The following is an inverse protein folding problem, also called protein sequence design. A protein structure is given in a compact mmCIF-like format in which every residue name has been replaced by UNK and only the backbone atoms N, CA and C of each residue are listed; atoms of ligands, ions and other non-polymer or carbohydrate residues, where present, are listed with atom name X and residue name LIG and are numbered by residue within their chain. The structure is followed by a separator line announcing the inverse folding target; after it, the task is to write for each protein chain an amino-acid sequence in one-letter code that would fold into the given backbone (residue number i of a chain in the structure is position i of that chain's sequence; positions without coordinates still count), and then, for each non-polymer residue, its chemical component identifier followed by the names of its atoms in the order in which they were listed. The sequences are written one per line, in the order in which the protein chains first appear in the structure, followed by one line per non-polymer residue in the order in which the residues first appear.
data_IF_512241697493
#
_entry.id   IF_512241697493
#
_cell.length_a   1.000
_cell.length_b   1.000
_cell.length_c   1.000
_cell.angle_alpha   90.00
_cell.angle_beta   90.00
_cell.angle_gamma   90.00
#
_symmetry.space_group_name_H-M   'P 1'
#
loop_
_entity.id
_entity.type
_entity.pdbx_description
1 polymer ?
#
# COMPACT_ATOMS: atom_id res chain seq x y z
N UNK A 1 7.72 10.08 -4.68
CA UNK A 1 6.64 9.00 -4.11
C UNK A 1 5.87 10.16 -3.44
N UNK A 2 4.31 10.50 -3.67
CA UNK A 2 3.82 11.87 -3.22
C UNK A 2 4.07 11.84 -2.00
N UNK A 3 4.70 13.75 -2.05
CA UNK A 3 4.11 14.00 -1.08
C UNK A 3 2.04 15.31 -0.74
N UNK A 4 1.11 15.14 -0.25
CA UNK A 4 0.33 16.09 -0.58
C UNK A 4 0.34 16.84 0.40
N UNK A 5 1.62 18.30 -0.59
CA UNK A 5 1.57 19.70 0.56
C UNK A 5 0.12 20.47 -0.01
N UNK A 6 -0.84 20.23 0.83
CA UNK A 6 -1.90 21.24 1.34
C UNK A 6 -1.30 22.70 1.37
N UNK A 7 -0.76 23.15 -0.01
CA UNK A 7 -0.56 24.28 0.07
C UNK A 7 -1.98 25.41 -0.41
N UNK A 8 -2.56 26.04 0.53
CA UNK A 8 -3.04 26.74 0.59
C UNK A 8 -4.35 27.25 -0.71
N UNK A 9 -5.26 27.05 -0.83
CA UNK A 9 -6.41 27.85 -1.69
C UNK A 9 -6.27 29.55 -1.65
N UNK A 10 -5.73 30.04 -2.53
CA UNK A 10 -5.38 31.60 -2.56
C UNK A 10 -6.13 31.79 -3.66
N UNK A 11 -6.56 32.17 -4.01
CA UNK A 11 -7.28 33.25 -5.41
C UNK A 11 -7.20 32.96 -6.71
N UNK A 12 -7.41 32.41 -7.64
CA UNK A 12 -7.57 32.40 -9.28
C UNK A 12 -8.26 33.98 -9.78
N UNK A 13 -7.62 34.83 -9.76
CA UNK A 13 -8.67 36.03 -10.67
C UNK A 13 -9.52 35.40 -11.70
N UNK A 14 -11.13 36.30 -12.23
CA UNK A 14 -11.71 35.65 -13.01
C UNK A 14 -10.92 35.82 -14.20
N UNK A 15 -10.77 35.15 -15.58
CA UNK A 15 -10.29 34.77 -16.94
C UNK A 15 -10.10 34.00 -17.23
N UNK A 16 -10.12 32.52 -16.79
CA UNK A 16 -9.07 31.55 -17.49
C UNK A 16 -9.81 30.21 -17.48
N UNK A 17 -10.08 29.65 -18.92
CA UNK A 17 -10.90 28.26 -18.66
C UNK A 17 -10.02 27.34 -18.82
N UNK A 18 -9.25 26.63 -17.11
CA UNK A 18 -8.90 25.98 -17.34
C UNK A 18 -9.58 24.54 -16.34
N UNK A 19 -9.64 23.34 -16.70
CA UNK A 19 -10.00 22.04 -16.16
C UNK A 19 -9.25 22.11 -14.82
N UNK A 20 -9.61 21.84 -13.58
CA UNK A 20 -8.89 22.33 -12.38
C UNK A 20 -7.97 20.42 -12.32
N UNK A 21 -6.67 20.55 -12.00
CA UNK A 21 -5.95 19.67 -12.02
C UNK A 21 -5.55 19.16 -10.72
N UNK A 22 -5.76 17.98 -10.56
CA UNK A 22 -5.82 17.49 -9.30
C UNK A 22 -4.14 17.01 -8.97
N UNK A 23 -3.04 17.61 -7.90
CA UNK A 23 -1.78 17.34 -7.63
C UNK A 23 -1.33 15.73 -8.15
N UNK A 24 -0.47 15.26 -8.65
CA UNK A 24 -0.28 14.08 -9.00
C UNK A 24 0.53 13.19 -8.09
N UNK A 25 0.62 12.01 -8.19
CA UNK A 25 1.65 11.32 -7.64
C UNK A 25 3.03 11.28 -8.99
N UNK A 26 4.51 10.66 -8.63
CA UNK A 26 5.45 11.40 -8.96
C UNK A 26 5.48 10.22 -10.15
N UNK A 27 4.69 9.96 -10.44
CA UNK A 27 4.90 8.86 -12.07
C UNK A 27 3.81 9.16 -12.88
N UNK A 28 2.28 9.41 -12.34
CA UNK A 28 0.94 9.23 -12.99
C UNK A 28 0.41 10.74 -12.52
N UNK A 29 -0.25 10.95 -13.71
CA UNK A 29 -0.79 11.93 -14.64
C UNK A 29 -2.20 11.70 -14.54
N UNK A 30 -2.68 12.76 -13.35
CA UNK A 30 -4.39 12.40 -13.54
C UNK A 30 -5.30 13.59 -13.92
N UNK A 31 -6.03 13.42 -14.81
CA UNK A 31 -6.75 14.05 -15.38
C UNK A 31 -8.45 13.53 -15.34
N UNK A 32 -9.01 14.46 -15.11
CA UNK A 32 -10.30 14.26 -15.37
C UNK A 32 -10.89 14.21 -16.90
N UNK A 33 -11.06 13.24 -17.46
CA UNK A 33 -11.65 13.22 -18.47
C UNK A 33 -12.74 13.40 -19.24
N UNK A 34 -13.72 13.50 -17.84
CA UNK A 34 -15.10 13.50 -17.79
C UNK A 34 -15.98 13.63 -16.23
N UNK A 35 -17.11 13.79 -16.29
CA UNK A 35 -17.89 13.74 -14.89
C UNK A 35 -17.59 12.41 -14.29
N UNK A 36 -17.39 11.44 -15.10
CA UNK A 36 -17.06 9.68 -14.99
C UNK A 36 -15.89 9.43 -15.13
N UNK A 37 -14.95 9.96 -15.56
CA UNK A 37 -14.01 9.14 -15.96
C UNK A 37 -12.43 9.84 -15.44
N UNK A 38 -11.58 9.31 -15.20
CA UNK A 38 -10.69 9.42 -14.89
C UNK A 38 -9.47 8.97 -15.59
N UNK A 39 -8.83 9.93 -16.30
CA UNK A 39 -7.56 8.99 -17.16
C UNK A 39 -6.35 9.57 -15.92
N UNK A 40 -5.64 8.06 -16.03
CA UNK A 40 -4.18 8.05 -15.57
C UNK A 40 -3.18 7.68 -16.52
N UNK A 41 -2.41 8.51 -16.94
CA UNK A 41 -1.13 8.79 -17.63
C UNK A 41 -0.05 8.39 -16.65
N UNK A 42 1.17 7.65 -17.62
CA UNK A 42 2.31 7.48 -17.26
C UNK A 42 3.14 6.64 -17.72
N UNK A 43 4.41 6.39 -16.98
CA UNK A 43 5.21 5.21 -17.67
C UNK A 43 4.56 3.85 -17.43
N UNK A 44 4.45 3.67 -18.71
CA UNK A 44 4.10 1.72 -19.20
C UNK A 44 4.44 1.10 -18.38
N UNK A 45 5.66 1.31 -17.85
CA UNK A 45 6.34 0.09 -16.55
C UNK A 45 5.59 0.16 -15.44
N UNK A 46 5.40 1.54 -14.94
CA UNK A 46 4.52 1.73 -13.96
C UNK A 46 2.83 1.48 -13.94
N UNK A 47 2.21 1.30 -14.78
CA UNK A 47 0.57 1.29 -15.30
C UNK A 47 0.51 0.10 -15.77
N UNK A 48 1.37 -1.15 -16.13
CA UNK A 48 1.18 -2.56 -16.64
C UNK A 48 0.69 -3.35 -15.26
N UNK A 49 0.61 -3.14 -14.19
CA UNK A 49 0.85 -4.01 -12.88
C UNK A 49 -0.51 -3.51 -12.78
N UNK A 50 -1.00 -2.47 -12.21
CA UNK A 50 -2.61 -1.91 -12.21
C UNK A 50 -3.78 -2.37 -13.40
N UNK A 51 -3.03 -2.22 -14.72
CA UNK A 51 -3.73 -2.65 -15.77
C UNK A 51 -4.01 -4.23 -16.23
N UNK A 52 -3.04 -4.63 -15.35
CA UNK A 52 -3.31 -6.11 -15.68
C UNK A 52 -4.36 -6.66 -14.66
N UNK A 53 -4.17 -6.42 -13.22
CA UNK A 53 -4.76 -6.62 -12.45
C UNK A 53 -6.87 -6.02 -12.54
N UNK A 54 -6.99 -4.86 -13.57
CA UNK A 54 -8.18 -4.83 -13.52
C UNK A 54 -8.80 -5.66 -14.78
N UNK A 55 -7.98 -6.09 -15.93
CA UNK A 55 -7.99 -7.17 -16.97
C UNK A 55 -8.50 -8.73 -15.99
N UNK A 56 -7.86 -8.47 -15.70
CA UNK A 56 -8.49 -9.88 -14.47
C UNK A 56 -9.55 -10.23 -13.80
N UNK A 57 -9.90 -8.87 -12.92
CA UNK A 57 -11.26 -8.24 -12.40
C UNK A 57 -12.39 -8.36 -13.76
N UNK A 58 -12.28 -7.89 -14.90
CA UNK A 58 -13.16 -7.89 -16.11
C UNK A 58 -13.14 -9.45 -16.07
N UNK A 59 -11.97 -10.18 -16.74
CA UNK A 59 -12.69 -11.34 -17.83
C UNK A 59 -12.95 -12.54 -16.58
N UNK A 60 -12.51 -12.24 -15.24
CA UNK A 60 -12.59 -13.55 -14.85
C UNK A 60 -14.08 -13.88 -13.81
N UNK A 61 -14.74 -14.01 -14.27
CA UNK A 61 -16.24 -14.36 -14.14
C UNK A 61 -16.19 -14.76 -12.08
N UNK A 62 -15.23 -15.65 -11.63
CA UNK A 62 -14.76 -16.20 -10.01
C UNK A 62 -14.55 -15.02 -9.85
N UNK A 63 -14.10 -13.75 -10.06
CA UNK A 63 -14.24 -12.42 -9.78
C UNK A 63 -15.41 -11.63 -9.23
N UNK A 64 -16.01 -11.90 -10.22
CA UNK A 64 -17.55 -11.07 -9.93
C UNK A 64 -17.67 -10.56 -8.31
N UNK A 65 -17.55 -11.20 -7.66
CA UNK A 65 -18.17 -10.99 -6.16
C UNK A 65 -17.18 -9.69 -5.44
N UNK A 66 -16.50 -9.62 -6.28
CA UNK A 66 -15.16 -8.17 -5.24
C UNK A 66 -15.23 -7.11 -6.78
N UNK A 67 -15.94 -7.50 -7.48
CA UNK A 67 -15.54 -6.14 -8.63
C UNK A 67 -16.39 -5.00 -8.18
N UNK A 68 -17.31 -4.96 -7.70
CA UNK A 68 -17.99 -3.74 -6.59
C UNK A 68 -16.97 -2.82 -5.74
N UNK A 69 -15.89 -3.73 -5.08
CA UNK A 69 -15.01 -3.14 -4.96
C UNK A 69 -14.35 -2.15 -5.61
N UNK A 70 -14.36 -2.23 -6.68
CA UNK A 70 -12.85 -1.58 -7.77
C UNK A 70 -13.83 -0.47 -8.45
N UNK A 71 -12.92 0.89 -9.19
CA UNK A 71 -13.44 1.82 -10.57
C UNK A 71 -13.59 0.39 -11.29
N UNK A 72 -14.96 0.82 -12.41
CA UNK A 72 -15.09 0.06 -13.56
C UNK A 72 -13.02 0.54 -14.48
N UNK A 73 -12.83 -0.35 -15.31
CA UNK A 73 -11.74 0.04 -15.80
C UNK A 73 -12.41 -0.06 -17.56
N UNK A 74 -12.01 0.86 -17.85
CA UNK A 74 -12.35 0.93 -19.42
C UNK A 74 -11.31 0.73 -20.88
N UNK A 75 -9.95 0.76 -20.19
CA UNK A 75 -9.05 -0.31 -21.11
C UNK A 75 -7.45 0.85 -20.53
N UNK A 76 -6.81 0.37 -21.45
CA UNK A 76 -5.21 1.32 -21.24
C UNK A 76 -4.97 1.16 -22.71
N UNK A 77 -4.61 2.16 -23.21
CA UNK A 77 -3.68 2.51 -24.13
C UNK A 77 -2.42 3.15 -24.47
N UNK A 78 -1.93 2.65 -24.96
CA UNK A 78 -0.20 3.48 -25.11
C UNK A 78 -0.14 5.11 -26.04
N UNK A 79 0.39 5.79 -25.53
CA UNK A 79 0.83 7.28 -26.00
C UNK A 79 1.90 7.03 -26.70
N UNK A 80 3.13 6.53 -26.70
CA UNK A 80 4.17 6.35 -27.42
C UNK A 80 5.17 5.28 -26.62
N UNK A 81 6.27 5.20 -26.77
CA UNK A 81 6.96 3.95 -26.90
C UNK A 81 6.96 3.71 -25.21
N UNK A 82 7.08 4.61 -24.28
CA UNK A 82 7.20 4.72 -22.70
C UNK A 82 6.04 5.04 -21.90
N UNK A 83 5.12 5.29 -22.37
CA UNK A 83 4.09 5.68 -21.92
C UNK A 83 2.43 5.49 -22.09
N UNK A 84 1.70 4.94 -21.11
CA UNK A 84 0.06 4.88 -21.14
C UNK A 84 -0.37 5.36 -20.80
N UNK A 85 -1.88 5.28 -20.98
CA UNK A 85 -3.08 6.18 -20.36
C UNK A 85 -3.65 5.26 -20.17
N UNK A 86 -4.24 4.73 -18.52
CA UNK A 86 -5.12 4.57 -18.12
C UNK A 86 -6.79 4.93 -18.03
N UNK A 87 -7.68 4.05 -18.62
CA UNK A 87 -9.26 4.98 -18.35
C UNK A 87 -9.96 4.25 -17.16
N UNK A 88 -10.25 4.61 -16.70
CA UNK A 88 -11.01 4.09 -15.11
C UNK A 88 -12.35 5.44 -14.86
N UNK A 89 -13.26 4.66 -14.51
CA UNK A 89 -14.43 5.61 -13.49
C UNK A 89 -13.80 6.50 -12.51
N UNK A 90 -14.74 7.60 -12.89
CA UNK A 90 -14.45 7.98 -11.16
C UNK A 90 -14.94 7.73 -10.22
N UNK A 91 -14.53 7.40 -9.03
CA UNK A 91 -15.12 7.12 -7.80
C UNK A 91 -15.10 8.80 -7.36
N UNK A 92 -16.47 9.10 -6.98
CA UNK A 92 -16.83 9.63 -6.07
C UNK A 92 -16.60 9.57 -4.34
N UNK A 93 -15.28 9.35 -4.24
CA UNK A 93 -15.06 8.74 -2.76
C UNK A 93 -14.15 9.84 -1.86
N UNK A 94 -14.20 9.58 -0.55
CA UNK A 94 -13.21 10.65 0.31
C UNK A 94 -11.93 9.24 0.71
N UNK A 95 -10.86 9.70 0.70
CA UNK A 95 -9.79 8.42 0.89
C UNK A 95 -9.86 8.59 2.04
N UNK A 96 -9.34 7.54 2.39
CA UNK A 96 -9.46 7.15 4.05
C UNK A 96 -8.20 7.85 4.76
N UNK A 97 -7.13 8.16 3.95
CA UNK A 97 -6.05 8.72 4.78
C UNK A 97 -6.41 10.16 5.33
N UNK A 98 -7.11 10.51 4.76
CA UNK A 98 -8.04 12.32 5.11
C UNK A 98 -9.18 11.73 6.23
N UNK A 99 -9.84 10.72 6.01
CA UNK A 99 -11.22 10.36 7.12
C UNK A 99 -9.88 10.20 8.43
N UNK A 100 -9.06 9.49 8.40
CA UNK A 100 -8.42 8.79 9.46
C UNK A 100 -7.62 10.25 9.95
N UNK A 101 -7.09 11.18 8.93
CA UNK A 101 -6.17 12.56 9.64
C UNK A 101 -7.21 13.35 9.69
N UNK A 102 -8.35 13.16 9.54
CA UNK A 102 -9.42 14.12 10.77
C UNK A 102 -9.83 13.66 11.69
N UNK A 103 -9.94 12.41 12.05
CA UNK A 103 -10.08 11.18 13.35
C UNK A 103 -11.82 11.14 13.00
N UNK A 104 -12.46 10.96 12.12
CA UNK A 104 -13.45 10.74 11.55
C UNK A 104 -13.81 9.44 11.37
N UNK A 105 -13.10 8.40 11.44
CA UNK A 105 -13.05 6.71 11.36
C UNK A 105 -14.08 6.47 12.93
N UNK A 106 -15.23 5.45 11.72
CA UNK A 106 -15.73 5.03 12.74
C UNK A 106 -15.67 3.21 12.21
N UNK A 107 -16.41 2.51 13.89
CA UNK A 107 -16.13 1.04 13.90
C UNK A 107 -16.74 0.24 12.65
N UNK A 108 -17.79 0.69 11.96
CA UNK A 108 -18.21 0.26 11.04
C UNK A 108 -17.68 0.41 9.27
N UNK A 109 -17.08 1.60 9.40
CA UNK A 109 -16.71 2.03 8.17
C UNK A 109 -15.25 0.87 8.34
N UNK A 110 -14.38 1.38 9.44
CA UNK A 110 -12.87 -0.11 9.20
C UNK A 110 -13.50 -1.25 9.51
N UNK A 111 -14.40 -2.08 9.83
CA UNK A 111 -15.01 -3.20 9.73
C UNK A 111 -14.97 -3.60 8.40
N UNK A 112 -15.71 -2.29 7.30
CA UNK A 112 -16.26 -2.73 5.64
C UNK A 112 -15.19 -3.04 5.34
N UNK A 113 -13.86 -2.33 5.34
CA UNK A 113 -12.61 -2.02 4.88
C UNK A 113 -11.71 -3.56 5.22
N UNK A 114 -11.89 -3.74 6.16
CA UNK A 114 -11.71 -5.24 6.83
C UNK A 114 -12.25 -6.78 6.12
N UNK A 115 -13.37 -6.43 5.98
CA UNK A 115 -14.33 -7.26 5.35
C UNK A 115 -13.93 -7.49 3.58
N UNK A 116 -13.96 -6.31 3.29
CA UNK A 116 -13.70 -6.16 1.90
C UNK A 116 -12.33 -6.74 1.35
N UNK A 117 -11.36 -6.27 1.96
CA UNK A 117 -10.26 -7.04 1.78
C UNK A 117 -10.14 -8.95 2.37
N UNK A 118 -10.80 -8.97 2.50
CA UNK A 118 -10.70 -10.30 3.29
C UNK A 118 -11.93 -11.29 2.13
N UNK A 119 -13.06 -10.37 1.71
CA UNK A 119 -13.31 -11.04 0.49
C UNK A 119 -12.31 -11.09 -0.33
N UNK A 120 -12.36 -9.80 -1.06
CA UNK A 120 -10.48 -10.01 -2.29
C UNK A 120 -9.60 -11.35 -1.77
N UNK A 121 -9.54 -11.89 -0.47
CA UNK A 121 -8.12 -12.90 0.09
C UNK A 121 -9.29 -14.48 -0.25
N UNK A 122 -10.44 -14.37 -0.09
CA UNK A 122 -10.57 -15.64 -0.12
C UNK A 122 -11.46 -15.76 -1.95
N UNK A 123 -10.97 -14.57 -2.82
CA UNK A 123 -11.60 -15.23 -4.24
C UNK A 123 -11.00 -16.61 -4.63
N UNK A 124 -11.94 -17.59 -5.18
CA UNK A 124 -11.82 -18.88 -5.08
C UNK A 124 -11.22 -19.03 -6.31
N UNK A 125 -9.89 -18.66 -6.81
CA UNK A 125 -9.20 -19.09 -8.39
C UNK A 125 -8.04 -20.13 -8.20
N UNK A 126 -7.86 -20.90 -8.88
CA UNK A 126 -6.17 -20.92 -8.87
C UNK A 126 -5.12 -20.31 -8.99
N UNK A 127 -3.89 -20.88 -7.72
CA UNK A 127 -3.05 -19.54 -7.37
C UNK A 127 -2.69 -19.97 -8.99
N UNK A 128 -1.42 -19.09 -8.91
CA UNK A 128 -0.35 -18.87 -9.76
C UNK A 128 0.70 -19.31 -9.77
N UNK A 129 1.29 -20.28 -10.64
CA UNK A 129 2.35 -21.17 -10.97
C UNK A 129 3.90 -20.53 -10.11
N UNK A 130 4.31 -21.43 -9.51
CA UNK A 130 5.67 -20.94 -8.61
C UNK A 130 5.33 -19.88 -7.56
N UNK A 131 3.84 -19.56 -7.21
CA UNK A 131 3.71 -18.45 -6.24
C UNK A 131 4.73 -17.73 -5.06
N UNK A 132 4.97 -19.34 -4.00
CA UNK A 132 6.03 -19.36 -3.35
C UNK A 132 7.38 -18.63 -3.74
N UNK A 133 7.90 -19.00 -4.85
CA UNK A 133 8.90 -18.22 -5.43
C UNK A 133 8.80 -16.77 -5.84
N UNK A 134 7.80 -16.33 -6.57
CA UNK A 134 7.20 -14.82 -6.58
C UNK A 134 6.67 -14.30 -5.48
N UNK A 135 6.27 -14.92 -4.03
CA UNK A 135 6.20 -14.49 -2.70
C UNK A 135 7.62 -14.06 -2.37
N UNK A 136 8.33 -14.98 -2.52
CA UNK A 136 9.37 -14.71 -1.93
C UNK A 136 10.40 -13.77 -2.49
N UNK A 137 10.73 -13.97 -3.89
CA UNK A 137 11.51 -12.44 -5.06
C UNK A 137 10.79 -11.03 -4.03
N UNK A 138 9.31 -10.96 -3.69
CA UNK A 138 8.49 -10.05 -3.43
C UNK A 138 9.17 -9.29 -1.64
N UNK A 139 9.64 -10.23 -1.32
CA UNK A 139 9.85 -9.91 0.06
C UNK A 139 11.31 -9.86 -0.19
N UNK A 140 12.02 -10.82 -0.10
CA UNK A 140 14.21 -11.33 0.21
C UNK A 140 14.38 -10.48 -0.88
N UNK A 141 14.65 -11.11 -2.51
CA UNK A 141 15.13 -10.17 -3.40
C UNK A 141 15.11 -8.45 -3.43
N UNK A 142 13.91 -8.25 -3.55
CA UNK A 142 13.59 -6.92 -3.03
C UNK A 142 14.21 -6.00 -2.43
N UNK A 143 14.54 -6.70 -0.92
CA UNK A 143 14.89 -6.10 0.18
C UNK A 143 16.14 -6.26 -0.25
N UNK A 144 16.56 -7.27 -0.70
CA UNK A 144 18.46 -7.80 -0.27
C UNK A 144 19.04 -6.90 -1.66
N UNK A 145 18.25 -6.38 -3.27
CA UNK A 145 18.88 -5.63 -3.94
C UNK A 145 18.24 -3.77 -3.16
N UNK A 146 17.29 -3.90 -2.80
CA UNK A 146 17.56 -2.06 -2.12
C UNK A 146 18.61 -1.85 -1.14
N UNK A 147 18.77 -3.06 -0.39
CA UNK A 147 20.13 -2.64 0.90
C UNK A 147 21.43 -2.60 0.22
N UNK A 148 21.69 -4.10 -0.73
CA UNK A 148 23.12 -3.62 -1.23
C UNK A 148 23.44 -3.09 -2.67
N UNK A 149 22.54 -2.72 -3.11
CA UNK A 149 22.19 -1.61 -4.86
C UNK A 149 22.60 0.09 -4.07
N UNK A 150 21.65 -0.24 -2.97
CA UNK A 150 21.38 1.55 -2.07
C UNK A 150 22.06 1.50 -1.17
N UNK A 151 23.04 1.78 -0.32
CA UNK A 151 23.44 1.50 1.09
C UNK A 151 23.51 2.54 1.59
N UNK A 152 23.44 3.94 1.03
CA UNK A 152 23.62 5.20 0.97
C UNK A 152 22.22 5.62 2.30
N UNK A 153 21.04 5.22 1.56
CA UNK A 153 20.08 5.18 1.86
C UNK A 153 19.44 4.66 3.75
N UNK A 154 20.47 4.30 3.99
CA UNK A 154 20.64 3.94 5.21
C UNK A 154 22.09 4.25 6.08
N UNK A 155 22.70 5.18 6.06
CA UNK A 155 23.95 5.67 6.47
C UNK A 155 24.22 6.44 7.44
N UNK A 156 22.24 6.71 7.76
CA UNK A 156 22.23 7.19 8.92
C UNK A 156 22.37 6.21 10.02
N UNK A 157 21.99 5.17 10.02
CA UNK A 157 22.84 4.26 11.00
C UNK A 157 24.21 3.55 11.19
N UNK A 158 24.87 3.18 11.79
CA UNK A 158 26.59 2.61 11.86
C UNK A 158 26.25 1.61 11.35
N UNK A 159 27.58 0.95 10.66
CA UNK A 159 27.09 0.19 9.39
C UNK A 159 26.99 -1.44 10.07
N UNK A 160 27.80 -1.31 11.49
CA UNK A 160 27.70 -2.17 12.28
C UNK A 160 25.72 -2.98 12.91
N UNK A 161 25.40 -1.88 13.21
CA UNK A 161 23.49 -1.92 13.60
C UNK A 161 23.05 -1.91 12.63
N UNK A 162 23.26 -1.74 11.44
CA UNK A 162 22.57 -1.55 10.16
C UNK A 162 22.37 -3.34 9.75
N UNK A 163 23.67 -3.44 9.38
CA UNK A 163 23.96 -5.06 8.76
C UNK A 163 23.19 -6.02 10.11
N UNK A 164 23.42 -5.88 11.57
CA UNK A 164 22.94 -6.78 12.22
C UNK A 164 20.82 -7.23 12.00
N UNK A 165 20.74 -5.20 11.55
CA UNK A 165 19.23 -5.30 11.71
C UNK A 165 18.49 -6.03 10.26
N UNK A 166 19.61 -5.67 9.33
CA UNK A 166 18.81 -6.07 7.75
C UNK A 166 19.56 -7.45 7.95
N UNK A 167 20.01 -8.55 8.58
CA UNK A 167 20.21 -9.78 8.57
C UNK A 167 19.42 -10.43 9.72
N UNK A 168 19.09 -10.03 10.90
CA UNK A 168 17.87 -10.57 11.47
C UNK A 168 16.81 -10.52 10.57
N UNK A 169 16.02 -9.34 10.01
CA UNK A 169 15.27 -9.08 9.43
C UNK A 169 15.41 -9.77 8.20
N UNK A 170 16.12 -10.69 7.10
CA UNK A 170 16.36 -11.57 6.26
C UNK A 170 15.84 -12.92 7.02
N UNK A 171 16.94 -13.38 7.99
CA UNK A 171 16.72 -14.49 9.04
C UNK A 171 14.65 -14.63 9.55
N UNK A 172 14.42 -14.10 10.32
CA UNK A 172 12.69 -13.86 10.50
C UNK A 172 12.02 -14.28 9.32
N UNK A 173 12.57 -13.15 8.15
CA UNK A 173 11.95 -13.49 6.77
C UNK A 173 11.92 -14.96 6.15
N UNK A 174 13.01 -15.46 6.04
CA UNK A 174 13.06 -16.61 5.60
C UNK A 174 12.54 -17.77 6.42
N UNK A 175 12.50 -17.74 7.88
CA UNK A 175 11.58 -18.34 8.50
C UNK A 175 9.99 -18.49 8.70
N UNK A 176 9.74 -17.19 8.12
CA UNK A 176 8.46 -16.66 8.15
C UNK A 176 7.98 -17.70 6.61
N UNK A 177 8.75 -17.51 5.49
CA UNK A 177 9.04 -17.80 4.34
C UNK A 177 9.03 -19.49 3.98
N UNK A 178 9.21 -20.18 4.89
CA UNK A 178 9.64 -21.51 4.79
C UNK A 178 8.78 -22.63 5.69
N UNK A 179 7.80 -21.53 6.58
CA UNK A 179 6.74 -22.15 7.33
C UNK A 179 5.58 -22.05 6.93
N UNK A 180 4.89 -23.19 7.86
CA UNK A 180 3.15 -23.30 7.34
C UNK A 180 2.28 -21.97 7.78
N UNK A 181 2.98 -21.04 7.96
CA UNK A 181 2.11 -19.53 8.63
C UNK A 181 2.05 -18.90 7.44
N UNK A 182 3.14 -18.84 6.35
CA UNK A 182 3.07 -18.98 5.13
C UNK A 182 1.31 -18.88 3.98
N UNK A 183 0.64 -18.05 4.05
CA UNK A 183 -0.45 -18.35 3.19
C UNK A 183 -0.36 -17.73 2.06
N UNK A 184 -1.55 -18.14 1.54
CA UNK A 184 -1.48 -18.36 -0.05
C UNK A 184 -2.88 -17.77 -0.69
N UNK A 185 -2.96 -16.54 -1.68
CA UNK A 185 -4.10 -15.99 -1.84
C UNK A 185 -4.00 -15.77 -3.48
N UNK A 186 -5.37 -15.98 -3.68
CA UNK A 186 -4.86 -15.90 -5.34
C UNK A 186 -5.56 -14.33 -6.24
N UNK A 187 -5.77 -13.68 -4.76
CA UNK A 187 -6.05 -12.05 -5.23
C UNK A 187 -5.45 -11.33 -3.77
N UNK A 188 -4.62 -10.87 -4.10
CA UNK A 188 -4.14 -9.51 -2.92
C UNK A 188 -4.43 -8.05 -3.72
N UNK A 189 -4.55 -7.03 -3.09
CA UNK A 189 -4.47 -5.82 -3.58
C UNK A 189 -2.78 -5.32 -3.78
N UNK A 190 -2.14 -5.44 -3.17
CA UNK A 190 -0.43 -5.54 -3.44
C UNK A 190 0.08 -4.21 -2.85
N UNK A 191 -0.50 -3.18 -2.42
CA UNK A 191 -0.62 -1.83 -1.85
C UNK A 191 -1.68 -1.36 -1.05
N UNK A 192 -2.27 -1.91 -0.23
CA UNK A 192 -3.25 -1.84 1.02
C UNK A 192 -3.23 -1.18 1.99
N UNK A 193 -3.03 0.41 2.00
CA UNK A 193 -3.08 1.38 3.11
C UNK A 193 -4.68 2.24 2.23
N UNK A 194 -4.45 3.28 3.86
CA UNK A 194 -5.56 4.52 3.80
C UNK A 194 -5.33 5.59 2.10
N UNK A 195 -4.43 5.73 1.51
CA UNK A 195 -4.15 6.72 0.62
C UNK A 195 -5.15 5.76 -1.08
N UNK A 196 -4.81 4.26 -0.64
CA UNK A 196 -5.64 3.34 -2.08
C UNK A 196 -7.00 3.15 -1.51
N UNK A 197 -7.37 3.51 -0.71
CA UNK A 197 -8.74 3.29 0.01
C UNK A 197 -10.44 4.44 -0.01
N UNK A 198 -10.85 4.23 -0.81
CA UNK A 198 -12.05 5.30 -1.08
C UNK A 198 -13.32 5.03 -0.24
N UNK A 199 -13.89 6.36 0.54
CA UNK A 199 -14.91 5.67 1.13
C UNK A 199 -15.97 6.76 0.59
N UNK A 200 -17.88 5.92 0.69
CA UNK A 200 -18.37 6.85 -0.98
C UNK A 200 -19.46 7.29 0.56
N UNK A 201 -20.52 7.92 0.31
CA UNK A 201 -21.33 8.46 1.17
C UNK A 201 -22.20 7.72 1.46
N UNK A 202 -22.05 6.48 1.49
CA UNK A 202 -23.42 5.35 1.79
C UNK A 202 -21.92 3.94 2.53
N UNK A 203 -20.87 4.63 2.76
CA UNK A 203 -19.83 3.41 3.55
C UNK A 203 -19.63 2.71 2.37
N UNK A 204 -19.93 2.62 1.21
CA UNK A 204 -19.20 1.53 0.55
C UNK A 204 -17.60 2.20 -0.03
N UNK A 205 -16.82 1.30 0.17
CA UNK A 205 -15.37 1.00 -0.31
C UNK A 205 -14.75 0.52 -1.43
N UNK A 206 -14.29 1.72 -1.65
CA UNK A 206 -13.66 1.35 -3.35
C UNK A 206 -12.00 1.31 -3.05
N UNK A 207 -11.41 0.40 -3.61
CA UNK A 207 -10.05 0.59 -3.63
C UNK A 207 -9.32 0.32 -5.01
N UNK A 208 -8.14 1.38 -5.10
CA UNK A 208 -7.30 1.99 -5.96
C UNK A 208 -6.14 1.62 -6.30
N UNK A 209 -5.31 2.10 -7.23
CA UNK A 209 -3.62 1.55 -7.29
C UNK A 209 -3.27 0.84 -6.52
N UNK A 210 -4.19 -0.85 -7.34
CA UNK A 210 -3.78 -2.21 -6.85
C UNK A 210 -2.58 -2.33 -7.89
N UNK A 211 -1.62 -3.16 -7.13
CA UNK A 211 -0.02 -3.22 -7.39
C UNK A 211 0.10 -4.19 -8.80
N UNK A 212 -0.88 -5.74 -8.52
CA UNK A 212 -1.23 -6.58 -9.83
C UNK A 212 0.42 -6.86 -10.37
N UNK A 213 1.24 -7.16 -9.32
CA UNK A 213 2.41 -7.96 -9.76
C UNK A 213 3.11 -8.59 -8.30
N UNK A 214 3.68 -9.27 -8.36
CA UNK A 214 4.91 -9.61 -7.17
C UNK A 214 6.00 -9.38 -7.53
N UNK A 215 7.40 -8.51 -7.10
CA UNK A 215 8.30 -8.06 -7.52
C UNK A 215 7.97 -7.80 -9.11
N UNK A 216 8.96 -8.63 -9.79
CA UNK A 216 8.95 -8.47 -11.50
C UNK A 216 7.88 -9.15 -12.70
N UNK A 217 6.93 -9.71 -12.05
CA UNK A 217 6.02 -10.31 -12.53
C UNK A 217 4.51 -10.25 -12.35
N UNK A 218 3.84 -10.17 -13.28
CA UNK A 218 2.16 -9.96 -13.46
C UNK A 218 1.61 -11.13 -13.01
N UNK A 219 0.66 -10.64 -11.62
CA UNK A 219 -0.20 -11.65 -10.76
C UNK A 219 -1.30 -11.12 -10.03
N UNK A 220 -2.37 -11.39 -9.87
CA UNK A 220 -3.05 -10.82 -8.80
C UNK A 220 -2.93 -11.88 -7.48
N UNK A 221 -2.19 -12.09 -7.27
CA UNK A 221 -1.51 -13.75 -6.14
C UNK A 221 -0.84 -13.07 -5.37
N UNK A 222 -0.85 -13.71 -4.50
CA UNK A 222 0.12 -13.58 -3.48
C UNK A 222 -0.18 -13.56 -1.88
N UNK A 223 0.89 -13.02 -0.89
CA UNK A 223 0.57 -13.38 0.77
C UNK A 223 -0.39 -12.19 0.94
N UNK A 224 -1.54 -12.97 1.80
CA UNK A 224 -2.49 -11.55 2.45
C UNK A 224 -1.89 -10.72 3.31
N UNK A 225 -0.96 -11.58 3.73
CA UNK A 225 -0.06 -10.85 5.17
C UNK A 225 0.23 -9.82 4.52
N UNK A 226 1.02 -9.13 3.45
CA UNK A 226 1.43 -7.76 2.84
C UNK A 226 0.27 -7.04 2.69
N UNK A 227 -0.93 -7.52 2.18
CA UNK A 227 -2.34 -6.36 2.52
C UNK A 227 -2.25 -5.88 4.14
N UNK A 228 -1.79 -6.69 4.69
CA UNK A 228 -2.63 -6.81 6.49
C UNK A 228 -1.47 -5.91 7.01
N UNK A 229 -0.43 -6.12 6.57
CA UNK A 229 1.18 -5.35 7.03
C UNK A 229 1.07 -3.59 6.22
N UNK A 230 0.59 -3.49 5.48
CA UNK A 230 0.42 -2.28 4.48
C UNK A 230 -1.02 -1.27 5.51
N UNK A 231 -1.80 -2.03 5.39
CA UNK A 231 -3.36 -1.58 5.87
C UNK A 231 -2.58 -0.77 7.89
N UNK A 232 -1.64 -1.99 8.60
CA UNK A 232 -1.18 -1.36 9.47
C UNK A 232 -0.33 -0.82 9.62
N UNK A 233 0.84 -0.33 8.20
CA UNK A 233 1.45 0.63 8.87
C UNK A 233 0.58 2.09 8.66
N UNK A 234 -0.39 2.07 7.98
CA UNK A 234 -1.56 3.29 7.90
C UNK A 234 -2.06 3.63 8.92
N UNK A 235 -2.45 2.56 10.09
CA UNK A 235 -3.06 2.70 11.52
C UNK A 235 -1.58 3.14 12.33
N UNK A 236 -0.36 2.70 12.11
CA UNK A 236 0.51 3.44 13.14
C UNK A 236 1.28 4.66 12.62
N UNK A 237 0.57 5.53 11.64
CA UNK A 237 0.68 6.71 10.79
C UNK A 237 1.77 6.96 9.91
N UNK A 238 1.96 5.42 9.31
CA UNK A 238 3.15 5.70 8.16
C UNK A 238 2.93 6.26 6.80
N UNK A 239 1.29 6.16 6.30
CA UNK A 239 1.25 6.99 5.25
C UNK A 239 0.41 8.41 4.87
N UNK A 240 1.02 9.25 6.64
CA UNK A 240 1.10 10.53 6.49
C UNK A 240 2.29 11.21 6.52
N UNK A 241 2.88 11.04 5.86
CA UNK A 241 4.42 11.71 5.12
C UNK A 241 5.39 11.64 6.87
N UNK A 242 5.18 10.07 7.33
CA UNK A 242 6.70 9.60 7.62
C UNK A 242 6.68 10.20 9.68
N UNK A 243 5.43 10.20 10.37
CA UNK A 243 5.31 10.60 11.55
C UNK A 243 4.88 11.78 12.02
N UNK A 244 3.55 12.06 12.15
CA UNK A 244 2.92 12.86 12.75
C UNK A 244 2.88 12.80 14.14
N UNK A 245 3.88 13.67 15.25
CA UNK A 245 3.41 13.91 16.24
C UNK A 245 1.80 14.62 16.74
N UNK A 246 1.24 14.30 17.93
CA UNK A 246 0.08 14.67 18.24
C UNK A 246 -0.86 15.50 17.61
N UNK A 247 -1.89 14.63 17.52
CA UNK A 247 -3.14 15.38 17.36
C UNK A 247 -3.90 13.81 18.22
N UNK A 248 -4.63 13.24 19.44
CA UNK A 248 -4.81 12.07 19.79
C UNK A 248 -6.22 12.74 19.66
N UNK A 249 -7.17 13.11 19.15
CA UNK A 249 -8.30 13.56 18.49
C UNK A 249 -9.85 12.74 17.60
N UNK A 250 -8.88 11.64 17.80
CA UNK A 250 -9.63 10.27 16.74
C UNK A 250 -10.51 9.68 17.59
N UNK A 251 -12.19 9.77 17.05
CA UNK A 251 -12.87 8.85 17.53
C UNK A 251 -12.98 7.28 18.12
N UNK A 252 -12.17 7.35 17.00
CA UNK A 252 -11.31 5.73 17.41
C UNK A 252 -9.89 5.71 17.69
N UNK A 253 -9.17 5.53 18.78
CA UNK A 253 -7.71 5.87 19.15
C UNK A 253 -6.71 5.05 18.25
N UNK A 254 -5.18 5.01 17.73
CA UNK A 254 -4.80 4.31 16.87
C UNK A 254 -4.93 2.68 17.56
N UNK A 255 -4.52 2.91 19.09
CA UNK A 255 -4.83 1.66 19.94
C UNK A 255 -6.43 0.56 19.74
N UNK A 256 -7.34 1.80 19.33
CA UNK A 256 -8.40 0.68 19.00
C UNK A 256 -8.31 0.24 17.38
N UNK A 257 -8.27 0.70 16.61
CA UNK A 257 -8.06 0.72 15.46
C UNK A 257 -7.09 -0.89 14.97
N UNK A 258 -5.60 -0.34 16.08
CA UNK A 258 -4.85 -1.78 16.20
C UNK A 258 -5.46 -2.99 16.65
N UNK A 259 -6.34 -2.63 17.83
CA UNK A 259 -7.05 -3.78 17.93
C UNK A 259 -7.99 -4.47 17.57
N UNK A 260 -8.59 -3.89 16.45
CA UNK A 260 -9.91 -4.17 15.69
C UNK A 260 -8.98 -5.18 14.28
N UNK A 261 -7.77 -4.63 13.70
CA UNK A 261 -7.48 -5.34 13.09
C UNK A 261 -6.72 -6.92 13.91
N UNK A 262 -6.05 -6.30 14.95
CA UNK A 262 -5.14 -7.59 15.47
C UNK A 262 -6.20 -8.49 15.50
N UNK A 263 -7.34 -8.54 16.33
CA UNK A 263 -8.68 -9.85 16.68
C UNK A 263 -9.11 -10.12 14.69
N UNK A 264 -9.08 -9.20 14.03
CA UNK A 264 -9.61 -9.65 12.75
C UNK A 264 -8.77 -10.58 12.17
N UNK A 265 -7.61 -10.18 12.09
CA UNK A 265 -6.80 -11.25 11.51
C UNK A 265 -6.68 -12.39 12.61
N UNK A 266 -6.30 -12.71 13.87
CA UNK A 266 -6.23 -13.62 14.63
C UNK A 266 -7.07 -14.73 14.23
N UNK A 267 -8.61 -14.23 14.45
CA UNK A 267 -9.62 -14.71 14.15
C UNK A 267 -10.07 -15.72 12.69
N UNK A 268 -8.58 -15.73 12.05
CA UNK A 268 -9.02 -15.82 10.59
C UNK A 268 -7.85 -16.70 10.06
N UNK A 269 -6.70 -16.81 11.32
CA UNK A 269 -5.82 -18.20 11.73
C UNK A 269 -4.83 -17.32 11.29
N UNK A 270 -4.65 -16.04 11.02
CA UNK A 270 -3.09 -14.84 10.90
C UNK A 270 -2.25 -14.91 12.27
N UNK A 271 -1.34 -14.89 12.26
CA UNK A 271 -0.56 -14.74 13.30
C UNK A 271 -0.44 -12.56 13.53
N UNK A 272 -0.34 -12.58 14.41
CA UNK A 272 -0.08 -10.75 14.64
C UNK A 272 1.33 -10.29 14.89
N UNK A 273 2.52 -11.33 14.97
CA UNK A 273 3.85 -11.18 15.26
C UNK A 273 4.31 -11.53 13.54
N UNK A 274 3.37 -12.11 12.68
CA UNK A 274 3.74 -12.01 11.33
C UNK A 274 3.09 -10.79 10.43
N UNK A 275 2.11 -10.22 10.50
CA UNK A 275 1.58 -8.67 10.39
C UNK A 275 3.00 -7.76 11.03
N UNK A 276 3.08 -7.15 12.27
CA UNK A 276 4.44 -6.74 12.89
C UNK A 276 5.65 -7.01 11.83
N UNK A 277 6.04 -8.16 11.36
CA UNK A 277 7.18 -8.55 11.04
C UNK A 277 7.07 -8.14 9.60
N UNK A 278 6.42 -8.30 8.67
CA UNK A 278 6.00 -8.20 7.16
C UNK A 278 5.69 -6.63 7.42
N UNK A 279 5.51 -6.08 7.98
CA UNK A 279 5.18 -3.84 8.37
C UNK A 279 6.49 -3.90 8.57
N UNK A 280 7.45 -4.37 9.69
CA UNK A 280 8.72 -4.00 9.77
C UNK A 280 9.55 -4.16 8.33
N UNK A 281 9.55 -5.48 7.55
CA UNK A 281 10.50 -5.70 6.10
C UNK A 281 9.77 -4.53 5.28
N UNK A 282 9.11 -4.58 5.21
CA UNK A 282 8.27 -3.50 4.35
C UNK A 282 8.81 -1.55 4.47
N UNK A 283 8.51 -1.61 5.56
CA UNK A 283 8.86 -0.03 6.26
C UNK A 283 10.63 -0.21 5.62
N UNK A 284 11.38 -1.33 6.52
CA UNK A 284 13.31 -0.90 6.48
C UNK A 284 13.11 -0.95 4.64
N UNK A 285 12.47 -1.54 3.31
CA UNK A 285 12.49 -1.26 2.23
C UNK A 285 11.92 0.24 1.52
N UNK A 286 11.73 0.76 2.55
CA UNK A 286 11.18 2.30 2.05
C UNK A 286 12.14 3.34 2.34
N UNK A 287 13.63 3.06 2.61
CA UNK A 287 14.39 4.00 3.14
C UNK A 287 15.23 4.40 1.45
N UNK A 288 14.99 3.01 0.80
CA UNK A 288 15.24 3.07 -0.66
C UNK A 288 14.35 4.08 -1.66
N UNK A 289 13.30 4.10 -1.27
CA UNK A 289 12.34 4.85 -2.06
C UNK A 289 12.29 6.41 -1.48
N UNK A 290 12.21 6.42 -0.06
CA UNK A 290 11.65 8.47 0.54
C UNK A 290 13.13 8.57 1.20
N UNK A 291 13.92 7.90 1.26
CA UNK A 291 15.11 8.40 2.30
C UNK A 291 16.03 9.62 2.09
N UNK A 292 16.06 9.84 0.69
CA UNK A 292 16.49 10.79 0.62
C UNK A 292 15.34 12.23 1.12
N UNK A 293 14.39 12.14 1.46
CA UNK A 293 13.22 13.06 1.85
C UNK A 293 12.92 13.02 3.16
N UNK A 294 13.55 12.76 3.73
CA UNK A 294 13.11 12.63 5.19
C UNK A 294 14.69 13.01 5.72
N UNK A 295 14.24 13.97 6.93
CA UNK A 295 15.18 14.06 7.31
C UNK A 295 15.79 13.40 9.04
N UNK A 296 17.06 13.29 8.72
CA UNK A 296 17.66 11.97 10.14
C UNK A 296 16.23 11.89 11.06
N UNK A 297 15.89 12.87 11.97
CA UNK A 297 15.09 12.41 13.07
C UNK A 297 14.38 11.54 12.42
N UNK A 298 13.09 11.79 11.77
CA UNK A 298 12.49 10.86 10.72
C UNK A 298 12.70 9.39 10.68
N UNK A 299 14.13 9.24 9.59
CA UNK A 299 14.88 8.21 9.67
C UNK A 299 15.27 7.78 10.87
N UNK A 300 15.71 7.86 12.08
CA UNK A 300 15.85 7.64 13.05
C UNK A 300 14.48 7.09 13.75
N UNK A 301 13.31 7.92 13.96
CA UNK A 301 11.93 7.18 14.48
C UNK A 301 11.51 5.78 14.11
N UNK A 302 11.86 6.08 12.56
CA UNK A 302 11.33 5.04 11.75
C UNK A 302 12.09 3.78 11.64
N UNK A 303 13.44 3.87 11.47
CA UNK A 303 14.41 2.82 12.28
C UNK A 303 13.92 2.14 13.62
N UNK A 304 13.91 3.30 14.70
CA UNK A 304 13.21 2.93 16.09
C UNK A 304 11.79 1.46 16.21
N UNK A 305 10.45 2.28 15.15
CA UNK A 305 9.60 1.19 14.88
C UNK A 305 9.83 0.45 14.02
N UNK A 306 11.04 -0.31 13.06
CA UNK A 306 11.15 -1.08 12.55
C UNK A 306 11.46 -2.25 13.32
N UNK A 307 12.67 -1.87 14.26
CA UNK A 307 13.28 -2.65 15.23
C UNK A 307 12.40 -2.97 16.94
N UNK A 308 11.24 -2.19 16.99
CA UNK A 308 10.30 -2.54 17.80
C UNK A 308 9.34 -3.49 17.43
N UNK A 309 8.66 -2.92 15.80
CA UNK A 309 8.28 -4.03 15.23
C UNK A 309 8.83 -5.45 14.95
N UNK A 310 10.01 -5.55 14.66
CA UNK A 310 10.62 -6.99 14.50
C UNK A 310 11.02 -7.69 15.91
N UNK A 311 10.65 -7.01 17.00
CA UNK A 311 11.33 -7.68 18.09
C UNK A 311 12.95 -7.46 18.26
N UNK A 312 13.31 -6.51 17.71
CA UNK A 312 15.28 -6.59 17.64
C UNK A 312 15.47 -5.41 18.41
N UNK A 313 16.68 -5.57 19.28
CA UNK A 313 17.29 -4.81 20.48
C UNK A 313 18.31 -4.06 19.45
N UNK A 314 18.24 -2.57 19.68
CA UNK A 314 19.01 -1.84 19.02
C UNK A 314 19.53 -0.59 20.35
N UNK A 315 20.77 0.11 20.05
CA UNK A 315 21.27 0.83 20.71
C UNK A 315 21.10 2.36 20.45
N UNK A 316 20.23 2.86 19.71
CA UNK A 316 20.09 4.05 19.08
C UNK A 316 19.04 4.65 19.46
#
# INVERSE_FOLDING_TARGET
MGFYRYSEMTHIPHGMSGTPFLQCTSHNHHALYSNSIVLKEGPTSALRGEAYFYQQLQENSQMASIKSYFPAFYGIEQKGEDISAMKLQYVKGVPMSLIYFHSVVSTDLFYRILTSANALHNVNLPLCQNLDCHIRANYIDKMVDRYTNHPQHYSFVPKNERDMVFTNLLTKLEEYLSSDRLKRSSCIHGDFWFANILAESDKHVKFIDMKGSLWKRFTTCGDPIYDWAKLYQSIVGFNNGVVFHKRDHNNLSREQLTNQLKSFVEERGYNWSDVRLISAVLMFGVFWTVGSLLDDNLKIALWKTICLKADISTKL
#
